data_IF_562223000656
#
_entry.id   IF_562223000656
#
_cell.length_a   1.000
_cell.length_b   1.000
_cell.length_c   1.000
_cell.angle_alpha   90.00
_cell.angle_beta   90.00
_cell.angle_gamma   90.00
#
_symmetry.space_group_name_H-M   'P 1'
#
loop_
_entity.id
_entity.type
_entity.pdbx_description
1 polymer ?
#
# COMPACT_ATOMS: atom_id res chain seq x y z
N UNK A 1 -11.80 1.84 -11.75
CA UNK A 1 -11.47 0.95 -10.60
C UNK A 1 -11.17 -0.07 -11.43
N UNK A 2 -10.04 -1.15 -11.60
CA UNK A 2 -9.92 -2.41 -11.24
C UNK A 2 -10.29 -3.15 -10.42
N UNK A 3 -10.85 -4.46 -10.82
CA UNK A 3 -11.25 -5.51 -9.65
C UNK A 3 -10.27 -7.09 -9.97
N UNK A 4 -10.35 -7.52 -8.96
CA UNK A 4 -9.42 -8.98 -8.96
C UNK A 4 -10.30 -10.03 -8.10
N UNK A 5 -10.39 -11.21 -8.33
CA UNK A 5 -10.67 -12.28 -7.66
C UNK A 5 -9.82 -13.12 -7.61
N UNK A 6 -9.84 -13.82 -6.09
CA UNK A 6 -9.22 -15.04 -6.09
C UNK A 6 -10.29 -15.92 -5.47
N UNK A 7 -10.22 -17.44 -6.13
CA UNK A 7 -11.10 -18.60 -5.84
C UNK A 7 -11.03 -19.78 -6.08
N UNK A 8 -11.28 -20.71 -6.09
CA UNK A 8 -11.16 -21.76 -6.60
C UNK A 8 -12.64 -22.24 -6.94
N UNK A 9 -12.72 -23.24 -7.58
CA UNK A 9 -13.72 -23.94 -7.57
C UNK A 9 -14.11 -25.37 -6.61
N UNK A 10 -15.18 -25.95 -6.70
CA UNK A 10 -15.56 -26.99 -6.03
C UNK A 10 -14.72 -28.66 -6.71
N UNK A 11 -14.43 -28.36 -7.48
CA UNK A 11 -13.97 -29.60 -8.48
C UNK A 11 -12.51 -29.67 -8.41
N UNK A 12 -11.49 -30.85 -8.26
CA UNK A 12 -10.40 -30.74 -7.88
C UNK A 12 -9.39 -30.17 -9.34
N UNK A 13 -9.64 -30.21 -10.29
CA UNK A 13 -9.09 -29.47 -11.46
C UNK A 13 -8.95 -27.91 -11.09
N UNK A 14 -10.29 -27.26 -10.30
CA UNK A 14 -10.38 -25.94 -10.48
C UNK A 14 -9.41 -25.15 -9.08
N UNK A 15 -8.14 -25.16 -9.29
CA UNK A 15 -7.68 -24.85 -8.69
C UNK A 15 -7.51 -23.17 -7.81
N UNK A 16 -6.70 -22.33 -6.86
CA UNK A 16 -6.87 -21.52 -6.95
C UNK A 16 -6.47 -20.30 -7.93
N UNK A 17 -6.88 -19.55 -8.39
CA UNK A 17 -6.41 -18.40 -9.66
C UNK A 17 -6.85 -17.29 -9.26
N UNK A 18 -6.09 -15.97 -9.47
CA UNK A 18 -6.46 -14.70 -10.02
C UNK A 18 -7.36 -14.53 -11.36
N UNK A 19 -8.49 -13.83 -11.07
CA UNK A 19 -9.39 -13.30 -12.35
C UNK A 19 -9.44 -12.05 -12.16
N UNK A 20 -8.99 -11.56 -13.05
CA UNK A 20 -9.27 -9.65 -13.37
C UNK A 20 -10.89 -9.84 -14.29
N UNK A 21 -11.70 -8.96 -13.70
CA UNK A 21 -12.90 -8.84 -14.23
C UNK A 21 -12.91 -7.49 -14.95
N UNK A 22 -13.31 -7.68 -16.02
CA UNK A 22 -13.28 -6.53 -17.60
C UNK A 22 -14.50 -5.55 -17.01
N UNK A 23 -14.55 -4.36 -17.64
CA UNK A 23 -15.92 -3.92 -17.65
C UNK A 23 -17.15 -4.19 -18.45
N UNK A 24 -17.18 -5.53 -19.44
CA UNK A 24 -17.51 -6.40 -19.60
C UNK A 24 -18.14 -7.86 -19.10
N UNK A 25 -17.52 -7.73 -18.43
CA UNK A 25 -17.56 -8.70 -16.55
C UNK A 25 -17.03 -9.95 -17.82
N UNK A 26 -15.80 -9.80 -18.50
CA UNK A 26 -15.13 -10.82 -18.89
C UNK A 26 -14.25 -11.37 -18.01
N UNK A 27 -13.65 -12.35 -17.65
CA UNK A 27 -12.98 -12.44 -16.33
C UNK A 27 -11.22 -12.95 -17.50
N UNK A 28 -10.44 -12.81 -16.74
CA UNK A 28 -8.92 -13.46 -17.21
C UNK A 28 -7.93 -13.54 -16.53
N UNK A 29 -7.63 -14.60 -16.15
CA UNK A 29 -6.68 -14.93 -15.29
C UNK A 29 -5.07 -13.65 -15.19
N UNK A 30 -5.30 -13.00 -14.39
CA UNK A 30 -3.94 -12.13 -14.16
C UNK A 30 -3.95 -11.84 -12.42
N UNK A 31 -2.73 -11.52 -12.29
CA UNK A 31 -2.27 -11.78 -10.76
C UNK A 31 -2.52 -9.85 -11.07
N UNK A 32 -3.10 -9.52 -9.61
CA UNK A 32 -3.37 -8.45 -9.21
C UNK A 32 -2.16 -7.76 -9.14
N UNK A 33 -1.92 -5.74 -9.37
CA UNK A 33 -0.21 -5.52 -9.41
C UNK A 33 -0.08 -5.54 -7.55
N UNK A 34 0.01 -6.30 -7.22
CA UNK A 34 0.55 -6.21 -4.92
C UNK A 34 2.30 -6.45 -5.50
N UNK A 35 2.53 -5.22 -4.88
CA UNK A 35 3.78 -4.86 -4.41
C UNK A 35 4.80 -6.48 -3.22
N UNK A 36 5.82 -6.55 -4.02
CA UNK A 36 6.78 -7.72 -3.37
C UNK A 36 6.48 -7.30 -1.82
N UNK A 37 6.86 -6.07 -1.13
CA UNK A 37 6.58 -5.79 0.07
C UNK A 37 5.51 -6.68 0.71
N UNK A 38 4.15 -5.86 -0.23
CA UNK A 38 2.90 -6.38 0.72
C UNK A 38 2.70 -7.76 0.49
N UNK A 39 3.16 -8.52 -0.44
CA UNK A 39 3.38 -10.34 -0.65
C UNK A 39 3.56 -11.21 0.33
N UNK A 40 4.70 -10.25 0.90
CA UNK A 40 5.30 -11.23 2.14
C UNK A 40 4.91 -10.55 3.42
N UNK A 41 3.90 -9.65 3.53
CA UNK A 41 3.03 -9.56 4.82
C UNK A 41 2.02 -9.83 4.85
N UNK A 42 1.18 -10.57 4.53
CA UNK A 42 -0.06 -11.48 4.27
C UNK A 42 -0.07 -12.15 3.97
N UNK A 43 -1.01 -13.20 4.13
CA UNK A 43 -1.30 -14.77 3.79
C UNK A 43 -3.05 -15.03 3.32
N UNK A 44 -3.04 -15.61 2.46
CA UNK A 44 -4.47 -15.77 2.13
C UNK A 44 -4.81 -16.88 2.98
N UNK A 45 -4.28 -17.38 3.56
CA UNK A 45 -5.41 -18.12 4.47
C UNK A 45 -5.76 -17.68 5.66
N UNK A 46 -4.89 -17.03 6.45
CA UNK A 46 -6.03 -15.74 7.53
C UNK A 46 -6.27 -14.66 7.00
N UNK A 47 -7.87 -14.31 7.80
CA UNK A 47 -8.34 -12.80 7.19
C UNK A 47 -7.46 -11.53 7.56
N UNK A 48 -7.20 -10.69 6.42
CA UNK A 48 -6.07 -10.13 6.55
C UNK A 48 -6.95 -8.82 5.75
N UNK A 49 -6.31 -7.26 5.57
CA UNK A 49 -6.92 -6.38 4.98
C UNK A 49 -5.04 -5.16 4.74
N UNK A 50 -5.24 -4.99 3.74
CA UNK A 50 -4.42 -4.17 3.59
C UNK A 50 -4.19 -3.07 2.23
N UNK A 51 -3.85 -1.85 2.35
CA UNK A 51 -3.48 -0.91 1.94
C UNK A 51 -2.44 -0.70 1.15
N UNK A 52 -1.86 -0.84 0.05
CA UNK A 52 -0.75 -0.11 -0.56
C UNK A 52 -1.09 1.21 -1.36
N UNK A 53 -0.35 1.57 -1.67
CA UNK A 53 0.41 3.21 -2.87
C UNK A 53 0.82 2.31 -3.83
N UNK A 54 0.74 1.95 -5.06
CA UNK A 54 1.81 1.69 -6.36
C UNK A 54 2.11 2.96 -6.86
N UNK A 55 3.75 2.40 -7.37
CA UNK A 55 4.75 3.18 -8.12
C UNK A 55 3.78 4.54 -8.63
N UNK A 56 2.52 3.98 -9.32
CA UNK A 56 1.76 5.22 -10.22
C UNK A 56 0.81 5.98 -9.48
N UNK A 57 0.54 6.06 -8.59
CA UNK A 57 -0.31 6.89 -7.45
C UNK A 57 -1.51 6.12 -7.63
N UNK A 58 -1.60 4.79 -7.95
CA UNK A 58 -2.56 4.11 -7.63
C UNK A 58 -2.89 3.39 -6.53
N UNK A 59 -4.01 3.24 -5.45
CA UNK A 59 -4.00 2.43 -4.67
C UNK A 59 -4.60 1.00 -4.76
N UNK A 60 -4.14 0.32 -4.06
CA UNK A 60 -4.47 -1.28 -4.28
C UNK A 60 -4.98 -1.69 -2.56
N UNK A 61 -6.39 -2.10 -2.71
CA UNK A 61 -7.20 -2.62 -1.57
C UNK A 61 -7.32 -3.91 -2.00
N UNK A 62 -6.39 -4.78 -0.68
CA UNK A 62 -6.66 -6.66 -0.65
C UNK A 62 -7.52 -6.92 0.49
N UNK A 63 -8.36 -7.56 0.73
CA UNK A 63 -8.96 -8.23 1.65
C UNK A 63 -8.80 -10.05 0.80
N UNK A 64 -8.26 -10.23 2.35
CA UNK A 64 -7.90 -12.24 2.12
C UNK A 64 -8.45 -13.10 3.07
N UNK A 65 -8.47 -14.02 3.04
CA UNK A 65 -8.78 -15.01 4.08
C UNK A 65 -10.26 -14.86 4.26
N UNK A 66 -11.51 -14.48 3.35
CA UNK A 66 -13.06 -14.36 3.56
C UNK A 66 -12.81 -15.80 3.41
N UNK A 67 -13.86 -16.40 4.35
CA UNK A 67 -14.39 -17.53 4.56
C UNK A 67 -15.96 -17.53 4.04
N UNK A 68 -16.74 -18.09 3.41
CA UNK A 68 -17.91 -18.13 3.34
C UNK A 68 -18.38 -18.93 4.08
N UNK A 69 -19.88 -19.09 4.62
CA UNK A 69 -20.31 -20.45 4.76
C UNK A 69 -21.01 -21.00 4.06
N UNK A 70 -21.02 -22.63 4.32
CA UNK A 70 -21.13 -23.54 3.29
C UNK A 70 -20.28 -23.52 2.73
N UNK A 71 -19.01 -22.80 2.08
CA UNK A 71 -18.19 -23.46 0.61
C UNK A 71 -17.00 -23.79 1.10
N UNK A 72 -17.18 -25.02 0.03
CA UNK A 72 -15.98 -26.13 0.53
C UNK A 72 -15.98 -26.47 -0.68
N UNK A 73 -14.59 -27.25 -0.57
CA UNK A 73 -14.05 -28.10 -2.20
C UNK A 73 -14.45 -29.53 -1.83
N UNK A 74 -14.12 -30.36 -2.76
CA UNK A 74 -14.14 -31.74 -2.80
C UNK A 74 -13.41 -33.05 -1.96
N UNK A 75 -13.06 -32.07 -0.89
CA UNK A 75 -12.26 -32.51 0.81
C UNK A 75 -12.61 -32.09 1.75
N UNK A 76 -13.54 -31.13 1.59
CA UNK A 76 -14.34 -30.68 2.63
C UNK A 76 -13.39 -29.45 3.29
N UNK A 77 -12.66 -29.00 2.56
CA UNK A 77 -12.17 -28.10 2.70
C UNK A 77 -12.56 -26.60 2.50
N UNK A 78 -12.17 -25.79 3.58
CA UNK A 78 -13.21 -24.07 3.59
C UNK A 78 -12.51 -23.40 1.62
N UNK A 79 -13.50 -22.93 0.58
CA UNK A 79 -12.76 -22.38 -0.53
C UNK A 79 -13.08 -20.96 0.47
N UNK A 80 -12.00 -19.98 0.21
CA UNK A 80 -11.46 -18.59 0.66
C UNK A 80 -11.75 -17.76 -0.47
N UNK A 81 -12.09 -16.55 -0.58
CA UNK A 81 -12.00 -15.51 -1.31
C UNK A 81 -10.52 -14.64 -0.72
N UNK A 82 -10.72 -14.09 -1.86
CA UNK A 82 -9.34 -12.81 -1.70
C UNK A 82 -10.30 -11.69 -2.61
N UNK A 83 -9.92 -10.52 -2.58
CA UNK A 83 -10.21 -9.36 -3.77
C UNK A 83 -9.48 -8.31 -3.16
N UNK A 84 -8.72 -7.85 -4.45
CA UNK A 84 -8.37 -6.87 -4.64
C UNK A 84 -9.03 -5.78 -5.70
N UNK A 85 -9.04 -4.48 -4.86
CA UNK A 85 -9.59 -3.31 -6.10
C UNK A 85 -8.60 -2.26 -6.13
N UNK A 86 -8.53 -1.62 -7.13
CA UNK A 86 -7.39 -1.15 -7.89
C UNK A 86 -7.29 -0.08 -8.17
N UNK A 87 -7.53 1.37 -7.32
CA UNK A 87 -8.40 2.75 -8.15
C UNK A 87 -7.34 3.49 -8.27
N UNK A 88 -7.29 4.87 -8.52
CA UNK A 88 -7.03 5.99 -8.48
C UNK A 88 -6.73 6.91 -7.47
N UNK A 89 -6.05 7.25 -6.94
CA UNK A 89 -5.88 8.80 -5.84
C UNK A 89 -7.77 9.20 -5.70
N UNK A 90 -8.32 9.17 -6.67
CA UNK A 90 -9.53 9.91 -6.74
C UNK A 90 -10.38 8.90 -5.94
N UNK A 91 -10.27 7.67 -6.07
CA UNK A 91 -10.65 6.67 -5.37
C UNK A 91 -10.52 6.30 -3.96
N UNK A 92 -9.70 7.23 -3.26
CA UNK A 92 -8.92 6.89 -2.10
C UNK A 92 -10.19 7.02 -0.55
N UNK A 93 -10.86 7.90 -1.17
CA UNK A 93 -11.91 7.43 -0.03
C UNK A 93 -12.94 6.65 0.32
N UNK A 94 -12.89 5.96 -0.79
CA UNK A 94 -13.90 5.03 -1.27
C UNK A 94 -13.65 3.30 -0.90
N UNK A 95 -11.88 3.76 -1.11
CA UNK A 95 -11.19 2.44 -0.83
C UNK A 95 -11.03 2.72 0.56
N UNK A 96 -10.87 3.48 1.61
CA UNK A 96 -10.72 3.68 2.87
C UNK A 96 -11.69 3.35 3.61
N UNK A 97 -12.65 4.38 3.35
CA UNK A 97 -14.52 3.25 3.42
C UNK A 97 -14.76 1.61 3.71
N UNK A 98 -14.36 1.68 2.77
CA UNK A 98 -14.66 0.18 2.26
C UNK A 98 -13.30 -1.32 3.22
N UNK A 99 -12.19 -0.30 3.64
CA UNK A 99 -10.78 -1.01 4.29
C UNK A 99 -11.66 -0.86 5.53
N UNK A 100 -12.16 0.32 6.04
CA UNK A 100 -12.83 0.33 7.51
C UNK A 100 -13.61 -0.70 7.78
N UNK A 101 -14.86 -0.98 6.55
CA UNK A 101 -15.96 -2.04 7.07
C UNK A 101 -15.31 -3.13 7.21
N UNK A 102 -14.41 -3.47 6.09
CA UNK A 102 -13.65 -4.69 6.28
C UNK A 102 -12.92 -5.54 7.96
N UNK A 103 -12.35 -4.04 8.50
CA UNK A 103 -11.40 -4.50 9.89
C UNK A 103 -12.82 -4.25 10.71
N UNK A 104 -14.23 -3.96 10.76
CA UNK A 104 -15.29 -3.74 11.64
C UNK A 104 -15.94 -5.09 11.71
N UNK A 105 -15.62 -5.19 10.77
CA UNK A 105 -16.71 -7.04 10.65
C UNK A 105 -15.42 -8.23 10.97
N UNK A 106 -14.64 -8.17 10.96
CA UNK A 106 -13.53 -9.47 11.52
C UNK A 106 -13.89 -9.21 13.11
N UNK A 107 -14.47 -8.24 13.78
CA UNK A 107 -14.56 -8.19 15.02
C UNK A 107 -15.50 -9.39 15.53
N UNK A 108 -15.16 -10.31 16.20
CA UNK A 108 -15.97 -11.26 17.05
C UNK A 108 -17.31 -10.64 18.12
N UNK A 109 -18.16 -9.75 17.44
CA UNK A 109 -18.89 -9.16 18.34
C UNK A 109 -20.13 -10.36 18.13
N UNK A 110 -21.28 -10.16 19.04
CA UNK A 110 -22.20 -11.18 19.42
C UNK A 110 -23.08 -10.83 18.65
N UNK A 111 -23.30 -9.33 18.33
CA UNK A 111 -24.31 -9.08 16.72
C UNK A 111 -23.73 -9.14 15.68
N UNK A 112 -23.49 -10.64 15.34
CA UNK A 112 -23.14 -10.64 13.53
C UNK A 112 -24.39 -9.73 12.89
N UNK A 113 -23.90 -8.66 11.78
CA UNK A 113 -24.46 -7.83 11.40
C UNK A 113 -25.56 -8.85 10.68
N UNK A 114 -27.03 -8.43 10.19
CA UNK A 114 -27.80 -8.87 9.13
C UNK A 114 -27.10 -8.98 7.87
N UNK A 115 -27.64 -10.86 7.44
CA UNK A 115 -26.32 -11.08 5.80
C UNK A 115 -26.85 -10.11 5.00
N UNK A 116 -27.56 -8.98 4.76
CA UNK A 116 -27.99 -8.10 4.08
C UNK A 116 -26.91 -6.91 3.97
N UNK A 117 -26.18 -7.10 5.21
CA UNK A 117 -25.10 -5.72 5.59
C UNK A 117 -23.60 -6.12 5.72
N UNK A 118 -23.58 -7.72 5.62
CA UNK A 118 -22.14 -8.04 6.22
C UNK A 118 -21.61 -8.17 4.55
N UNK A 119 -20.22 -7.22 4.35
CA UNK A 119 -19.31 -7.21 3.08
C UNK A 119 -18.93 -8.84 3.09
N UNK A 120 -18.99 -9.37 4.05
CA UNK A 120 -18.17 -10.74 3.26
C UNK A 120 -19.34 -11.17 2.64
N UNK A 121 -20.58 -11.46 3.10
CA UNK A 121 -21.88 -11.96 3.35
C UNK A 121 -22.62 -11.19 1.11
N UNK A 122 -21.89 -9.98 1.41
CA UNK A 122 -21.84 -9.49 0.13
C UNK A 122 -20.99 -9.55 -1.21
N UNK A 123 -19.90 -10.20 -0.64
CA UNK A 123 -18.73 -10.40 -1.36
C UNK A 123 -19.11 -11.68 -2.05
N UNK A 124 -19.20 -12.77 -0.89
CA UNK A 124 -19.62 -14.23 -1.01
C UNK A 124 -20.90 -14.39 -2.37
N UNK A 125 -22.13 -13.62 -1.97
CA UNK A 125 -22.86 -13.30 -3.12
C UNK A 125 -22.70 -12.98 -4.58
N UNK A 126 -21.40 -12.38 -4.54
CA UNK A 126 -20.74 -11.90 -5.59
C UNK A 126 -20.21 -12.62 -6.37
N UNK A 127 -19.63 -13.67 -5.47
CA UNK A 127 -18.77 -14.87 -6.19
C UNK A 127 -19.22 -16.20 -6.69
N UNK A 128 -20.35 -17.06 -6.59
CA UNK A 128 -21.04 -17.91 -6.90
C UNK A 128 -19.77 -18.72 -7.48
N UNK A 129 -20.18 -20.33 -7.12
CA UNK A 129 -19.51 -21.48 -7.51
C UNK A 129 -20.60 -21.44 -9.00
N UNK A 130 -20.01 -21.49 -9.95
CA UNK A 130 -19.94 -21.64 -10.97
C UNK A 130 -19.11 -20.96 -12.11
N UNK A 131 -19.22 -21.20 -13.56
CA UNK A 131 -18.35 -20.92 -14.67
C UNK A 131 -16.99 -21.64 -14.85
N UNK A 132 -16.16 -21.27 -16.30
CA UNK A 132 -15.36 -22.50 -16.49
C UNK A 132 -13.99 -22.19 -15.39
N UNK A 133 -13.95 -21.31 -14.60
CA UNK A 133 -12.98 -21.65 -13.28
C UNK A 133 -13.11 -22.00 -12.79
N UNK A 134 -14.73 -22.25 -11.69
CA UNK A 134 -15.35 -22.76 -10.61
C UNK A 134 -15.89 -21.87 -9.73
N UNK A 135 -16.00 -20.59 -10.05
CA UNK A 135 -16.21 -19.84 -9.57
C UNK A 135 -16.95 -18.41 -10.87
N UNK A 136 -17.24 -17.40 -11.04
CA UNK A 136 -17.97 -16.41 -11.22
C UNK A 136 -18.06 -14.90 -10.22
N UNK A 137 -17.79 -13.85 -11.30
CA UNK A 137 -17.92 -12.92 -10.12
C UNK A 137 -19.01 -11.58 -11.15
N UNK A 138 -19.84 -11.64 -10.11
CA UNK A 138 -20.58 -10.16 -10.35
C UNK A 138 -19.88 -8.79 -10.50
N UNK A 139 -18.99 -7.84 -11.22
CA UNK A 139 -18.60 -6.91 -11.08
C UNK A 139 -19.77 -5.90 -10.76
N UNK A 140 -20.53 -6.01 -11.51
CA UNK A 140 -21.60 -4.95 -10.70
C UNK A 140 -21.86 -4.80 -9.40
N UNK A 141 -22.00 -6.27 -8.59
CA UNK A 141 -22.19 -6.26 -7.25
C UNK A 141 -21.28 -5.57 -6.86
N UNK A 142 -19.83 -5.99 -7.06
CA UNK A 142 -18.37 -5.70 -6.30
C UNK A 142 -18.03 -4.36 -6.77
N UNK A 143 -18.89 -3.51 -7.46
CA UNK A 143 -18.80 -2.15 -7.68
C UNK A 143 -19.52 -1.45 -6.60
N UNK A 144 -21.19 -1.61 -6.38
CA UNK A 144 -21.86 -1.47 -5.68
C UNK A 144 -21.36 -1.23 -4.35
N UNK A 145 -20.61 -2.68 -3.48
CA UNK A 145 -19.85 -2.64 -1.89
C UNK A 145 -19.53 -1.20 -2.34
N UNK A 146 -18.61 -0.67 -3.36
CA UNK A 146 -17.75 0.54 -3.24
C UNK A 146 -18.49 1.87 -3.20
N UNK A 147 -19.80 1.68 -4.29
CA UNK A 147 -20.70 3.04 -4.16
C UNK A 147 -21.24 3.38 -2.86
N UNK A 148 -21.55 2.42 -2.02
CA UNK A 148 -22.62 2.14 -1.04
C UNK A 148 -21.77 3.29 0.34
N UNK A 149 -21.09 3.75 0.02
CA UNK A 149 -19.80 4.08 1.11
C UNK A 149 -19.71 5.60 0.12
N UNK A 150 -20.14 5.83 -0.47
CA UNK A 150 -19.78 7.37 -1.42
C UNK A 150 -20.84 7.99 -1.08
N UNK A 151 -21.88 7.70 -1.24
CA UNK A 151 -23.25 8.73 -1.15
C UNK A 151 -23.45 9.46 0.25
N UNK A 152 -22.14 9.48 1.85
CA UNK A 152 -22.98 10.20 2.81
C UNK A 152 -21.80 11.67 2.58
N UNK A 153 -22.32 13.04 2.75
CA UNK A 153 -21.27 14.09 2.94
C UNK A 153 -20.43 13.65 3.41
N UNK A 154 -19.44 14.71 2.74
CA UNK A 154 -17.64 14.72 3.16
C UNK A 154 -17.85 15.26 3.70
N UNK A 155 -17.51 15.07 4.88
CA UNK A 155 -16.64 15.85 5.72
C UNK A 155 -15.33 16.17 5.29
N UNK A 156 -14.91 17.17 5.09
CA UNK A 156 -13.33 17.13 4.71
C UNK A 156 -12.24 16.23 5.22
N UNK A 157 -11.82 15.34 4.42
CA UNK A 157 -10.50 14.25 4.80
C UNK A 157 -9.17 15.40 5.87
N UNK A 158 -8.84 15.08 6.87
CA UNK A 158 -7.91 15.75 7.80
C UNK A 158 -6.67 14.91 6.87
N UNK A 159 -5.69 15.75 7.09
CA UNK A 159 -4.39 15.59 6.73
C UNK A 159 -3.82 14.18 7.29
N UNK A 160 -3.03 13.40 7.19
CA UNK A 160 -2.87 11.97 7.33
C UNK A 160 -1.48 12.48 8.99
N UNK A 161 -1.71 11.68 9.81
CA UNK A 161 -0.70 11.69 10.55
C UNK A 161 0.68 10.65 10.38
N UNK A 162 1.84 10.98 9.97
CA UNK A 162 3.01 10.82 9.70
C UNK A 162 3.56 9.37 10.66
N UNK A 163 3.36 9.46 11.58
CA UNK A 163 3.54 8.73 12.46
C UNK A 163 3.63 7.66 12.32
N UNK A 164 4.33 6.23 12.40
CA UNK A 164 4.14 4.80 12.03
C UNK A 164 3.66 4.77 13.49
N UNK A 165 2.77 3.26 13.49
CA UNK A 165 2.52 2.52 14.27
C UNK A 165 2.19 1.21 14.24
N UNK A 166 2.45 0.54 15.19
CA UNK A 166 2.27 -0.83 15.27
C UNK A 166 1.73 -1.05 16.57
N UNK A 167 0.99 -2.31 16.09
CA UNK A 167 -0.07 -2.78 17.77
C UNK A 167 -1.09 -3.90 17.56
N UNK A 168 -1.18 -4.88 18.44
CA UNK A 168 -2.44 -5.83 18.35
C UNK A 168 -3.44 -6.20 17.46
N UNK A 169 -3.56 -7.38 16.62
CA UNK A 169 -5.00 -7.03 16.31
C UNK A 169 -5.76 -7.52 16.75
N UNK A 170 -6.15 -6.60 17.37
CA UNK A 170 -7.68 -6.30 18.79
C UNK A 170 -8.88 -5.75 18.12
N UNK A 171 -10.19 -6.05 18.47
CA UNK A 171 -10.81 -5.27 18.29
C UNK A 171 -11.16 -4.09 18.53
N UNK A 172 -10.34 -3.52 19.64
CA UNK A 172 -10.52 -2.23 20.08
C UNK A 172 -9.11 -1.13 18.85
N UNK A 173 -8.24 -1.99 18.53
CA UNK A 173 -7.45 -1.41 17.69
C UNK A 173 -7.94 -1.47 16.66
N UNK A 174 -8.65 -2.28 15.69
CA UNK A 174 -9.45 -2.18 15.12
C UNK A 174 -10.10 -1.16 14.07
N UNK A 175 -11.16 -0.69 15.71
CA UNK A 175 -11.95 -0.08 15.47
C UNK A 175 -11.43 1.22 15.71
N UNK A 176 -10.40 1.51 16.08
CA UNK A 176 -9.81 2.78 16.30
C UNK A 176 -8.98 3.41 14.30
N UNK A 177 -8.29 2.13 13.76
CA UNK A 177 -8.00 2.13 13.07
C UNK A 177 -9.18 2.45 11.73
N UNK A 178 -10.63 1.75 11.76
CA UNK A 178 -11.37 2.41 11.08
C UNK A 178 -11.91 3.71 11.14
N UNK A 179 -11.83 3.89 12.31
CA UNK A 179 -12.36 5.51 12.41
C UNK A 179 -11.37 6.86 11.93
N UNK A 180 -9.98 6.49 11.89
CA UNK A 180 -8.99 7.23 11.19
C UNK A 180 -8.99 6.69 9.84
N UNK A 181 -9.09 5.84 9.13
CA UNK A 181 -9.57 5.63 7.90
C UNK A 181 -10.48 6.92 7.67
N UNK A 182 -12.05 6.89 8.19
CA UNK A 182 -12.97 7.42 7.76
C UNK A 182 -12.36 8.99 7.49
N UNK A 183 -11.79 9.02 8.47
CA UNK A 183 -11.76 10.52 9.00
C UNK A 183 -10.56 11.12 8.18
N UNK A 184 -9.23 10.62 7.96
CA UNK A 184 -7.86 11.07 7.79
C UNK A 184 -7.51 10.60 6.31
N UNK A 185 -6.79 11.61 5.49
CA UNK A 185 -6.48 10.88 3.79
C UNK A 185 -5.01 10.04 4.38
N UNK A 186 -4.94 8.92 3.32
CA UNK A 186 -3.54 8.09 3.61
C UNK A 186 -2.45 9.17 3.35
N UNK A 187 -1.16 8.70 4.15
CA UNK A 187 0.03 9.06 3.41
C UNK A 187 0.59 9.05 2.21
N UNK A 188 1.12 9.44 1.32
CA UNK A 188 1.78 9.79 -0.02
C UNK A 188 3.15 9.19 -0.35
N UNK A 189 3.32 8.45 0.59
CA UNK A 189 4.49 7.29 0.20
C UNK A 189 3.71 5.71 -0.65
N UNK A 190 4.54 5.76 -1.57
CA UNK A 190 4.97 4.44 -1.52
C UNK A 190 5.15 3.03 -1.21
N UNK A 191 4.30 2.19 -0.91
CA UNK A 191 4.19 0.66 -0.57
C UNK A 191 2.76 0.48 0.02
N UNK A 192 3.52 -0.30 0.90
CA UNK A 192 2.26 -0.96 2.11
C UNK A 192 1.99 0.02 2.98
N UNK A 193 0.96 0.84 3.06
CA UNK A 193 0.36 1.46 3.73
C UNK A 193 -0.52 1.30 5.20
N UNK A 194 -1.05 -0.09 5.03
CA UNK A 194 -2.04 -0.15 6.08
C UNK A 194 -1.79 -1.81 6.15
N UNK A 195 -1.54 -2.89 7.21
CA UNK A 195 -1.15 -4.09 6.70
C UNK A 195 -2.02 -4.25 8.39
N UNK A 196 -3.04 -5.04 8.41
CA UNK A 196 -3.49 -6.29 9.22
C UNK A 196 -3.45 -7.69 9.01
N UNK A 197 -3.18 -8.42 9.71
CA UNK A 197 -2.61 -9.68 9.63
C UNK A 197 -2.24 -10.65 10.70
N UNK A 198 -3.10 -11.77 10.78
CA UNK A 198 -2.99 -12.75 11.63
C UNK A 198 -1.39 -13.36 11.72
N UNK A 199 -0.29 -12.91 11.20
CA UNK A 199 0.77 -14.09 11.00
C UNK A 199 1.78 -13.58 10.75
N UNK A 200 2.06 -12.00 10.88
CA UNK A 200 3.73 -11.50 10.84
C UNK A 200 4.08 -10.66 12.59
N UNK A 201 5.21 -11.27 12.45
CA UNK A 201 5.93 -10.84 13.81
C UNK A 201 6.31 -9.10 14.07
N UNK A 202 6.26 -8.47 15.01
CA UNK A 202 6.64 -7.38 15.23
C UNK A 202 7.46 -6.73 14.11
N UNK A 203 8.97 -7.23 14.50
CA UNK A 203 10.10 -7.35 13.20
C UNK A 203 9.95 -6.98 11.95
N UNK A 204 9.03 -8.48 11.46
CA UNK A 204 8.75 -7.98 9.52
C UNK A 204 7.77 -6.75 9.50
N UNK A 205 7.20 -6.10 10.28
CA UNK A 205 6.36 -4.99 10.35
C UNK A 205 6.71 -3.37 10.34
N UNK A 206 8.37 -3.65 11.32
CA UNK A 206 9.15 -2.54 11.61
C UNK A 206 10.12 -2.53 10.19
N UNK A 207 10.43 -3.90 9.98
CA UNK A 207 11.08 -3.66 8.82
C UNK A 207 10.33 -2.70 7.48
N UNK A 208 9.66 -3.55 7.25
CA UNK A 208 8.71 -2.86 6.64
C UNK A 208 7.90 -1.48 6.42
N UNK A 209 8.24 -1.11 7.30
CA UNK A 209 7.41 0.41 7.85
C UNK A 209 6.26 0.90 7.31
N UNK A 210 5.46 -0.06 7.95
CA UNK A 210 4.01 0.37 7.21
C UNK A 210 3.30 1.09 8.14
N UNK A 211 2.46 2.24 7.72
CA UNK A 211 1.96 3.40 8.23
C UNK A 211 1.38 3.08 9.57
N UNK A 212 0.35 2.07 9.44
CA UNK A 212 -0.84 1.06 10.05
C UNK A 212 -0.50 0.02 10.28
N UNK A 213 0.33 -1.00 11.08
CA UNK A 213 0.24 -2.26 11.09
C UNK A 213 -0.01 -3.25 12.20
N UNK A 214 -1.14 -3.96 12.08
CA UNK A 214 -1.80 -4.81 13.45
C UNK A 214 -1.62 -6.21 13.09
N UNK A 215 -0.89 -7.04 14.00
CA UNK A 215 -0.50 -8.48 13.98
C UNK A 215 -1.04 -8.89 15.12
N UNK A 216 -1.69 -10.14 14.55
CA UNK A 216 -2.13 -11.26 16.06
C UNK A 216 -0.96 -12.27 17.03
N UNK A 217 -0.13 -11.33 16.28
CA UNK A 217 1.45 -12.47 17.17
C UNK A 217 1.84 -11.10 17.85
N UNK A 218 1.49 -10.04 18.61
CA UNK A 218 1.85 -8.98 19.37
C UNK A 218 1.13 -9.01 20.31
N UNK A 219 1.71 -8.69 21.57
CA UNK A 219 0.87 -8.99 23.07
C UNK A 219 0.66 -7.62 23.35
N UNK A 220 0.99 -6.72 22.28
CA UNK A 220 0.86 -5.19 23.05
C UNK A 220 -0.93 -4.50 22.71
N UNK A 221 -1.39 -4.46 23.86
CA UNK A 221 -3.08 -3.56 23.97
C UNK A 221 -3.38 -2.49 23.46
N UNK A 222 -2.11 -1.72 22.91
CA UNK A 222 -2.22 -0.22 22.53
C UNK A 222 -1.53 -0.25 21.51
N UNK A 223 -1.55 1.36 20.77
CA UNK A 223 -0.57 1.42 19.70
C UNK A 223 0.83 1.55 20.31
N UNK A 224 2.06 0.99 19.36
CA UNK A 224 3.31 1.64 19.56
C UNK A 224 3.76 2.72 18.55
N UNK A 225 4.06 3.66 18.70
CA UNK A 225 4.82 4.23 18.05
C UNK A 225 6.44 3.64 17.11
N UNK A 226 6.79 3.65 15.99
CA UNK A 226 7.92 2.96 15.65
C UNK A 226 8.66 4.56 15.86
N UNK A 227 10.00 4.01 16.13
CA UNK A 227 11.12 5.16 16.32
C UNK A 227 11.39 5.30 14.71
N UNK A 228 11.27 7.02 14.30
CA UNK A 228 11.52 7.33 13.08
C UNK A 228 13.11 7.25 12.98
N UNK A 229 13.76 6.18 11.96
CA UNK A 229 14.61 5.52 11.52
C UNK A 229 15.37 6.75 10.74
N UNK A 230 15.95 7.70 10.82
CA UNK A 230 16.41 8.92 10.22
C UNK A 230 17.12 7.73 8.67
N UNK A 231 16.13 8.31 8.09
CA UNK A 231 16.79 7.55 6.66
C UNK A 231 18.48 7.75 6.48
N UNK A 232 18.89 8.68 6.68
CA UNK A 232 20.27 8.56 6.46
C UNK A 232 20.78 9.07 8.21
N UNK A 233 21.53 8.12 9.21
CA UNK A 233 22.25 8.70 10.32
C UNK A 233 23.72 8.27 9.54
N UNK A 234 24.74 9.01 9.40
CA UNK A 234 26.39 8.65 9.24
C UNK A 234 26.33 8.30 10.13
N UNK A 235 25.96 7.88 11.28
CA UNK A 235 26.76 6.68 12.30
C UNK A 235 26.62 5.27 11.76
N UNK A 236 25.60 4.98 11.12
CA UNK A 236 25.23 3.32 10.59
C UNK A 236 26.36 3.33 9.61
N UNK A 237 27.18 4.38 8.54
CA UNK A 237 27.49 3.91 8.21
C UNK A 237 29.46 3.65 8.46
N UNK A 238 29.17 3.53 9.79
CA UNK A 238 30.76 3.19 10.47
C UNK A 238 30.15 1.87 11.30
N UNK A 239 29.40 1.16 11.72
CA UNK A 239 28.49 0.56 12.25
C UNK A 239 28.41 -0.34 10.95
N UNK A 240 29.70 -1.88 11.07
CA UNK A 240 29.52 -2.76 10.49
C UNK A 240 28.37 -3.63 9.30
N UNK A 241 28.43 -2.62 8.56
CA UNK A 241 28.30 -3.42 7.19
C UNK A 241 29.21 -3.91 6.20
N UNK A 242 29.13 -5.16 5.85
CA UNK A 242 30.28 -5.71 4.99
C UNK A 242 31.17 -4.83 3.98
N UNK A 243 32.24 -4.58 3.73
CA UNK A 243 32.84 -4.14 2.64
C UNK A 243 33.27 -4.35 1.65
N UNK A 244 32.23 -5.77 1.53
CA UNK A 244 32.09 -6.59 -0.09
C UNK A 244 30.95 -6.29 -0.86
N UNK A 245 30.02 -5.05 -0.44
CA UNK A 245 28.76 -4.81 -1.05
C UNK A 245 29.28 -3.73 -2.41
N UNK A 246 29.10 -3.91 -3.69
CA UNK A 246 29.71 -3.35 -4.16
C UNK A 246 28.39 -2.03 -4.36
N UNK A 247 27.16 -2.55 -4.03
CA UNK A 247 26.24 -0.93 -3.96
C UNK A 247 26.41 -0.13 -3.26
N UNK A 248 27.43 -0.29 -2.30
CA UNK A 248 27.79 0.62 -1.07
C UNK A 248 28.99 1.44 -1.94
N UNK A 249 29.85 1.10 -2.35
CA UNK A 249 30.69 1.29 -3.29
C UNK A 249 29.85 2.09 -4.24
N UNK A 250 29.25 1.88 -5.12
CA UNK A 250 28.54 2.52 -6.17
C UNK A 250 28.29 4.23 -5.38
N UNK A 251 27.02 4.37 -4.20
CA UNK A 251 27.09 5.01 -3.93
C UNK A 251 27.62 6.00 -3.11
N UNK A 252 28.77 5.94 -2.17
CA UNK A 252 30.34 6.40 -1.89
C UNK A 252 30.92 6.90 -3.50
N UNK A 253 30.97 6.49 -4.93
CA UNK A 253 31.40 6.99 -6.18
C UNK A 253 30.32 7.98 -6.54
N UNK A 254 28.89 8.26 -6.46
CA UNK A 254 28.10 8.77 -6.74
C UNK A 254 27.91 10.28 -6.14
N UNK A 255 28.32 10.00 -5.00
CA UNK A 255 28.25 11.37 -3.66
C UNK A 255 29.77 11.76 -3.99
N UNK A 256 31.33 11.15 -4.16
CA UNK A 256 32.01 12.09 -4.18
C UNK A 256 32.35 12.44 -5.83
N UNK A 257 31.39 11.70 -6.89
CA UNK A 257 31.41 12.44 -8.55
C UNK A 257 30.55 13.85 -8.53
N UNK A 258 29.51 13.78 -7.36
CA UNK A 258 28.86 15.18 -7.46
C UNK A 258 29.15 15.98 -6.95
N UNK A 259 29.76 15.80 -5.89
CA UNK A 259 30.55 16.83 -5.12
C UNK A 259 31.72 17.23 -5.79
N UNK A 260 32.48 16.39 -6.54
CA UNK A 260 33.69 16.74 -7.56
C UNK A 260 33.22 17.47 -8.66
N UNK A 261 31.80 17.42 -8.98
CA UNK A 261 31.21 18.12 -10.02
C UNK A 261 30.82 19.68 -9.80
N UNK A 262 30.55 19.69 -8.65
CA UNK A 262 29.69 20.85 -8.15
C UNK A 262 31.17 21.97 -8.20
N UNK A 263 32.35 21.35 -7.29
CA UNK A 263 33.36 21.67 -7.47
C UNK A 263 33.85 22.29 -8.65
N UNK A 264 33.77 21.55 -9.78
CA UNK A 264 34.87 21.86 -11.32
C UNK A 264 33.99 23.12 -11.77
N UNK A 265 32.39 23.02 -11.61
CA UNK A 265 31.69 24.03 -12.22
C UNK A 265 31.53 25.20 -11.26
N UNK A 266 32.00 25.20 -9.97
CA UNK A 266 32.58 26.37 -9.39
C UNK A 266 34.09 26.80 -9.68
N UNK A 267 34.84 26.19 -10.51
CA UNK A 267 35.95 26.52 -10.89
C UNK A 267 35.83 27.20 -12.38
N UNK A 268 34.86 26.73 -13.34
CA UNK A 268 34.57 27.09 -14.32
C UNK A 268 33.90 28.31 -14.83
N UNK A 269 33.17 29.14 -13.72
CA UNK A 269 32.77 30.21 -13.08
C UNK A 269 33.60 30.71 -12.87
N UNK A 270 34.20 30.93 -11.96
CA UNK A 270 35.40 31.53 -11.43
C UNK A 270 36.53 32.00 -12.84
N UNK A 271 36.55 31.29 -13.38
CA UNK A 271 37.54 31.50 -14.59
C UNK A 271 36.76 32.48 -15.52
N UNK A 272 35.35 32.48 -15.85
CA UNK A 272 34.62 33.00 -16.66
C UNK A 272 34.45 34.43 -16.01
N UNK A 273 34.33 34.19 -14.74
CA UNK A 273 34.55 35.75 -14.09
C UNK A 273 35.82 37.17 -14.66
N UNK A 274 36.89 35.90 -14.64
CA UNK A 274 38.34 36.26 -14.13
C UNK A 274 38.41 37.05 -16.07
N UNK A 275 38.14 36.64 -16.95
CA UNK A 275 37.99 36.24 -18.51
C UNK A 275 37.31 37.62 -18.74
N UNK A 276 35.59 38.02 -18.23
CA UNK A 276 35.17 39.20 -18.51
C UNK A 276 35.61 40.47 -18.06
N UNK A 277 36.44 40.30 -16.75
CA UNK A 277 36.90 41.93 -16.13
C UNK A 277 38.42 42.11 -17.09
N UNK A 278 38.76 41.14 -18.40
CA UNK A 278 39.62 42.05 -19.20
C UNK A 278 39.16 42.76 -19.98
N UNK A 279 38.12 43.14 -20.70
CA UNK A 279 37.73 43.21 -21.51
C UNK A 279 36.97 44.77 -21.46
N UNK A 280 37.11 44.99 -19.94
CA UNK A 280 36.68 46.66 -20.76
C UNK A 280 37.78 47.72 -19.89
N UNK A 281 39.02 47.58 -19.91
CA UNK A 281 40.02 48.12 -19.66
C UNK A 281 40.55 49.33 -20.27
N UNK A 282 40.14 49.01 -21.40
CA UNK A 282 41.16 49.49 -23.49
C UNK A 282 40.47 50.51 -24.19
N UNK A 283 39.02 50.96 -23.86
CA UNK A 283 38.34 52.43 -24.51
C UNK A 283 38.22 53.61 -23.41
N UNK A 284 38.73 53.74 -23.08
CA UNK A 284 39.31 55.49 -21.79
C UNK A 284 39.70 56.10 -22.18
N UNK A 285 40.71 56.20 -23.70
CA UNK A 285 41.43 57.21 -24.53
C UNK A 285 41.17 57.59 -25.55
N UNK A 286 40.32 58.07 -25.81
CA UNK A 286 39.53 58.98 -26.50
C UNK A 286 38.64 59.96 -26.66
N UNK A 287 38.66 60.95 -25.76
CA UNK A 287 37.46 62.16 -26.09
C UNK A 287 37.73 63.47 -25.08
N UNK A 288 38.93 64.14 -25.41
CA UNK A 288 38.99 65.64 -25.24
C UNK A 288 40.07 65.93 -26.22
N UNK A 289 38.71 66.29 -27.24
CA UNK A 289 38.84 67.69 -28.25
C UNK A 289 37.53 68.29 -27.79
N UNK A 290 37.53 69.41 -27.20
CA UNK A 290 36.66 70.69 -26.98
C UNK A 290 36.99 71.30 -26.28
#
# INVERSE_FOLDING_TARGET
MDLYVQSRGFAQDCDYRWLQIDEDNSARLQLPPIGLELSNLIDNETPSVALERLPDERLLLLVTGIEPEGRVDFLDRPIRIAVAWVGCSSDELALRRLAARALLEQNDTPLKPSPQKSLLAQINNAVPLDGEYGFEVSRQSMLELVALDSSQELPLSKAPNLTKKIGCNSPKLRNELAEELKDYCLPTQTGPLIVVTGIKKRESLEEALVWRSLSSLMDTNDWSELPVKPEFSLANLWEGKDPKNPLMWFMVLRTLVSYWLEFLWEIILANKKATSGKSQSSDSQNRDKG
#
